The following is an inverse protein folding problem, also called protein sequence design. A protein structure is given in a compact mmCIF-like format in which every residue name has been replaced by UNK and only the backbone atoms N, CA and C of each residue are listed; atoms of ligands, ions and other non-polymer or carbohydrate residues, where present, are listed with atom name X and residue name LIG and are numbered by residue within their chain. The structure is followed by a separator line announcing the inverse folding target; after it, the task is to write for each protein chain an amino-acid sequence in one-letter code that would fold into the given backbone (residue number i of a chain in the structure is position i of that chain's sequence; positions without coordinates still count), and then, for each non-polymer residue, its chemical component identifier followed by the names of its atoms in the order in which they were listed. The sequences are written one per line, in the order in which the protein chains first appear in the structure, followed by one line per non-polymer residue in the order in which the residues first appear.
data_IF_909391999305
#
_entry.id   IF_909391999305
#
_cell.length_a   1.000
_cell.length_b   1.000
_cell.length_c   1.000
_cell.angle_alpha   90.00
_cell.angle_beta   90.00
_cell.angle_gamma   90.00
#
_symmetry.space_group_name_H-M   'P 1'
#
loop_
_entity.id
_entity.type
_entity.pdbx_description
1 polymer ?
#
# COMPACT_ATOMS: atom_id res chain seq x y z
N UNK A 1 -1.42 -0.04 -23.40
CA UNK A 1 -1.19 -0.88 -22.24
C UNK A 1 0.57 -0.83 -22.51
N UNK A 2 1.07 -0.07 -21.49
CA UNK A 2 2.89 -0.32 -20.45
C UNK A 2 3.01 -2.06 -20.37
N UNK A 3 3.51 -2.36 -20.90
CA UNK A 3 3.88 -3.98 -20.83
C UNK A 3 5.20 -3.79 -19.77
N UNK A 4 5.36 -4.35 -18.36
CA UNK A 4 6.34 -4.02 -17.76
C UNK A 4 7.79 -4.66 -18.55
N UNK A 5 8.74 -4.30 -17.69
CA UNK A 5 10.27 -4.31 -18.88
C UNK A 5 10.91 -5.61 -17.93
N UNK A 6 10.39 -5.52 -16.53
CA UNK A 6 10.78 -7.23 -15.93
C UNK A 6 9.63 -7.46 -14.55
N UNK A 7 10.09 -8.56 -14.60
CA UNK A 7 8.60 -9.02 -13.47
C UNK A 7 9.15 -8.60 -12.08
N UNK A 8 9.75 -7.57 -11.92
CA UNK A 8 10.36 -6.66 -10.75
C UNK A 8 9.73 -5.55 -10.21
N UNK A 9 9.26 -4.82 -11.55
CA UNK A 9 8.55 -3.79 -11.41
C UNK A 9 7.20 -3.52 -10.53
N UNK A 10 7.33 -2.95 -9.19
CA UNK A 10 6.39 -2.84 -8.77
C UNK A 10 5.03 -2.10 -9.46
N UNK A 11 4.13 -2.55 -9.32
CA UNK A 11 3.03 -1.84 -9.85
C UNK A 11 2.28 -0.47 -9.85
N UNK A 12 2.92 0.11 -10.44
CA UNK A 12 2.12 1.82 -10.26
C UNK A 12 1.33 1.78 -10.75
N UNK A 13 0.41 2.80 -10.09
CA UNK A 13 -1.05 3.04 -9.94
C UNK A 13 -0.84 4.96 -9.94
N UNK A 14 -1.11 5.47 -11.58
CA UNK A 14 -0.60 6.94 -11.60
C UNK A 14 0.86 7.18 -10.87
N UNK A 15 1.57 6.59 -10.67
CA UNK A 15 2.94 6.98 -10.32
C UNK A 15 2.85 6.40 -8.70
N UNK A 16 1.62 6.26 -8.16
CA UNK A 16 1.96 5.55 -7.17
C UNK A 16 2.02 3.90 -6.67
N UNK A 17 2.52 3.99 -5.37
CA UNK A 17 1.99 2.27 -5.68
C UNK A 17 0.91 2.03 -5.10
N UNK A 18 0.72 0.72 -5.15
CA UNK A 18 -0.98 -0.11 -4.88
C UNK A 18 -1.41 0.68 -3.41
N UNK A 19 -0.79 0.44 -2.34
CA UNK A 19 -0.76 1.07 -1.33
C UNK A 19 -1.13 2.23 -0.93
N UNK A 20 -0.82 3.02 -1.08
CA UNK A 20 -0.96 4.54 -1.55
C UNK A 20 -1.79 5.01 -2.41
N UNK A 21 -2.15 4.55 -3.51
CA UNK A 21 -3.70 4.56 -4.54
C UNK A 21 -4.60 4.10 -3.51
N UNK A 22 -5.09 2.72 -3.05
CA UNK A 22 -5.90 2.63 -1.87
C UNK A 22 -5.69 3.35 -0.63
N UNK A 23 -4.67 3.65 -0.01
CA UNK A 23 -4.75 4.40 1.22
C UNK A 23 -5.33 5.94 0.96
N UNK A 24 -4.76 6.29 -0.26
CA UNK A 24 -5.38 8.39 -0.83
C UNK A 24 -7.39 7.55 -1.04
N UNK A 25 -7.60 6.61 -1.91
CA UNK A 25 -8.72 6.55 -2.45
C UNK A 25 -9.46 6.28 -1.06
N UNK A 26 -9.30 5.24 -0.47
CA UNK A 26 -9.95 4.97 0.81
C UNK A 26 -10.45 6.39 1.79
N UNK A 27 -9.94 6.91 1.60
CA UNK A 27 -9.64 7.99 2.70
C UNK A 27 -10.69 9.36 1.84
N UNK A 28 -10.37 9.57 0.45
CA UNK A 28 -11.65 10.13 -0.50
C UNK A 28 -12.66 9.71 -0.40
N UNK A 29 -13.18 8.48 -0.40
CA UNK A 29 -14.09 7.85 -0.22
C UNK A 29 -15.32 7.93 1.10
N UNK A 30 -14.16 8.14 1.86
CA UNK A 30 -15.47 8.13 3.60
C UNK A 30 -15.54 9.33 3.60
N UNK A 31 -14.83 10.55 3.57
CA UNK A 31 -15.64 11.71 3.50
C UNK A 31 -16.27 12.47 1.84
N UNK A 32 -16.33 11.47 1.45
CA UNK A 32 -16.98 11.91 0.10
C UNK A 32 -18.38 11.17 0.34
N UNK A 33 -18.76 10.11 1.30
CA UNK A 33 -20.07 9.73 1.77
C UNK A 33 -20.36 10.54 2.90
N UNK A 34 -19.75 11.32 3.67
CA UNK A 34 -19.90 12.54 4.47
C UNK A 34 -20.84 13.85 4.02
N UNK A 35 -20.76 14.07 2.68
CA UNK A 35 -20.85 15.32 1.92
C UNK A 35 -19.92 16.00 1.97
N UNK A 36 -18.32 15.67 2.50
CA UNK A 36 -17.22 16.37 2.32
C UNK A 36 -16.09 16.20 1.48
N UNK A 37 -16.63 16.33 0.16
CA UNK A 37 -15.73 15.45 -0.48
C UNK A 37 -13.63 16.37 -0.62
N UNK A 38 -14.24 18.12 -0.48
CA UNK A 38 -13.11 18.96 -0.46
C UNK A 38 -11.58 18.43 1.12
N UNK A 39 -12.71 17.74 2.16
CA UNK A 39 -12.12 17.48 2.93
C UNK A 39 -11.18 16.26 2.86
N UNK A 40 -12.16 15.19 2.19
CA UNK A 40 -11.81 14.22 1.46
C UNK A 40 -10.20 14.15 0.32
N UNK A 41 -10.27 14.94 -0.13
CA UNK A 41 -9.16 15.02 -1.27
C UNK A 41 -8.03 15.87 -0.16
N UNK A 42 -8.18 16.68 0.75
CA UNK A 42 -6.71 16.82 1.23
C UNK A 42 -6.57 15.79 2.41
N UNK A 43 -7.51 14.66 2.75
CA UNK A 43 -7.10 13.53 3.43
C UNK A 43 -6.25 12.87 2.75
N UNK A 44 -6.96 12.34 1.38
CA UNK A 44 -6.07 11.79 0.76
C UNK A 44 -4.71 12.02 0.00
N UNK A 45 -4.14 13.36 0.27
CA UNK A 45 -3.19 14.05 -0.35
C UNK A 45 -1.97 13.69 0.87
N UNK A 46 -2.81 13.89 2.26
CA UNK A 46 -2.39 13.81 3.29
C UNK A 46 -1.92 12.30 3.96
N UNK A 47 -2.87 11.54 3.35
CA UNK A 47 -2.50 9.94 3.35
C UNK A 47 -1.41 9.42 2.61
N UNK A 48 -1.25 10.09 1.71
CA UNK A 48 -0.58 9.59 0.01
C UNK A 48 0.81 10.17 0.49
N UNK A 49 0.99 11.48 1.37
CA UNK A 49 2.00 12.13 1.67
C UNK A 49 2.74 11.53 2.66
N UNK A 50 2.03 10.88 4.17
CA UNK A 50 2.30 10.18 5.08
C UNK A 50 2.88 8.41 4.59
N UNK A 51 2.32 7.97 3.92
CA UNK A 51 2.91 6.90 3.00
C UNK A 51 4.18 6.85 2.24
N UNK A 52 4.31 8.20 1.92
CA UNK A 52 5.51 8.34 0.84
C UNK A 52 6.53 8.25 1.94
N UNK A 53 6.31 9.03 3.12
CA UNK A 53 7.39 9.32 4.07
C UNK A 53 7.76 8.15 5.03
N UNK A 54 6.76 7.35 5.40
CA UNK A 54 6.91 5.85 6.07
C UNK A 54 7.65 4.97 5.03
N UNK A 55 7.01 4.85 3.99
CA UNK A 55 7.95 4.52 2.88
C UNK A 55 9.17 5.12 2.63
N UNK A 56 9.63 5.97 3.11
CA UNK A 56 10.77 6.55 1.94
C UNK A 56 12.09 5.84 3.02
N UNK A 57 13.18 5.14 1.86
CA UNK A 57 14.20 4.64 1.88
C UNK A 57 13.83 2.92 2.53
N UNK A 58 12.49 2.32 2.31
CA UNK A 58 12.04 0.92 2.49
C UNK A 58 11.84 0.57 1.07
N UNK A 59 12.43 -1.10 0.62
CA UNK A 59 11.49 -1.17 -0.30
C UNK A 59 9.95 -1.79 -0.48
N UNK A 60 10.00 -1.24 -2.26
CA UNK A 60 8.42 -2.18 -2.53
C UNK A 60 8.13 -2.73 -1.68
N UNK A 61 6.49 -3.10 -1.55
CA UNK A 61 6.17 -4.09 -0.77
C UNK A 61 6.65 -4.10 0.65
N UNK A 62 7.15 -3.14 1.27
CA UNK A 62 7.21 -2.81 2.76
C UNK A 62 5.81 -2.98 3.35
N UNK A 63 4.58 -2.65 3.22
CA UNK A 63 3.59 -2.54 3.96
C UNK A 63 3.32 -3.87 4.20
N UNK A 64 3.12 -4.65 2.92
CA UNK A 64 2.50 -6.42 2.54
C UNK A 64 3.31 -7.11 3.76
N UNK A 65 5.43 -7.02 3.39
CA UNK A 65 5.76 -8.09 4.14
C UNK A 65 5.16 -7.30 5.95
N UNK A 66 4.93 -5.88 6.36
CA UNK A 66 4.82 -5.37 7.58
C UNK A 66 3.39 -6.52 8.11
N UNK A 67 2.23 -6.37 7.26
CA UNK A 67 1.28 -6.82 7.24
C UNK A 67 1.29 -8.66 7.75
N UNK A 68 1.85 -9.06 7.09
CA UNK A 68 2.87 -10.54 6.99
C UNK A 68 3.24 -10.35 7.96
N UNK A 69 4.17 -9.60 8.76
CA UNK A 69 5.21 -9.97 9.95
C UNK A 69 4.38 -9.81 10.98
N UNK A 70 2.82 -9.00 11.34
CA UNK A 70 2.02 -8.82 12.08
C UNK A 70 0.84 -10.56 12.26
N UNK A 71 1.61 -11.49 11.69
CA UNK A 71 0.69 -12.42 11.48
C UNK A 71 -0.61 -12.44 10.92
N UNK A 72 -0.99 -11.79 9.77
CA UNK A 72 -2.00 -11.94 9.14
C UNK A 72 -1.51 -12.86 8.05
N UNK A 73 -2.09 -14.41 7.86
CA UNK A 73 -1.87 -15.31 6.77
C UNK A 73 -2.80 -14.57 5.47
N UNK A 74 -1.73 -14.06 4.77
CA UNK A 74 -1.95 -13.89 3.11
C UNK A 74 -1.81 -14.90 2.04
N UNK A 75 -2.55 -15.90 2.40
CA UNK A 75 -3.34 -17.00 1.61
C UNK A 75 -3.07 -17.07 -0.06
N UNK A 76 -1.88 -17.37 -0.66
CA UNK A 76 -2.41 -16.94 -2.42
C UNK A 76 -1.41 -16.11 -2.70
N UNK A 77 -0.79 -14.79 -1.63
CA UNK A 77 0.38 -13.37 -2.04
C UNK A 77 1.60 -14.08 -1.66
N UNK A 78 1.96 -14.78 -0.34
CA UNK A 78 3.13 -15.23 0.42
C UNK A 78 3.24 -16.75 0.78
N UNK A 79 4.11 -17.21 0.69
CA UNK A 79 4.47 -18.38 1.24
C UNK A 79 3.62 -18.09 2.93
N UNK A 80 3.48 -19.61 3.06
CA UNK A 80 3.33 -19.40 4.51
C UNK A 80 4.17 -19.03 5.82
N UNK A 81 3.84 -18.44 6.98
CA UNK A 81 4.86 -17.95 7.33
C UNK A 81 5.69 -18.75 8.47
N UNK A 82 6.78 -18.94 7.83
CA UNK A 82 8.23 -20.43 8.13
C UNK A 82 8.73 -19.26 9.35
N UNK A 83 8.36 -19.63 10.30
CA UNK A 83 8.93 -19.44 11.52
C UNK A 83 10.07 -20.42 11.66
N UNK A 84 11.57 -19.24 11.25
CA UNK A 84 12.58 -20.04 10.97
C UNK A 84 13.32 -19.38 12.47
N UNK A 85 12.88 -20.55 13.55
CA UNK A 85 13.19 -20.50 15.03
C UNK A 85 13.52 -21.90 15.45
N UNK A 86 13.74 -22.45 14.96
CA UNK A 86 14.53 -23.97 15.63
C UNK A 86 16.16 -23.53 15.46
N UNK A 87 17.12 -23.24 16.09
CA UNK A 87 18.46 -23.90 16.88
C UNK A 87 18.75 -23.04 17.46
#
# INVERSE_FOLDING_TARGET
MMVPKSLDEPVRILGLSPDEFFGGALSFLLFYFQNHPTYGFLAAIMVVFTLKRIKAGKNDGFMLHKIYEYGFPLPGLLPPYVNHFED
#
